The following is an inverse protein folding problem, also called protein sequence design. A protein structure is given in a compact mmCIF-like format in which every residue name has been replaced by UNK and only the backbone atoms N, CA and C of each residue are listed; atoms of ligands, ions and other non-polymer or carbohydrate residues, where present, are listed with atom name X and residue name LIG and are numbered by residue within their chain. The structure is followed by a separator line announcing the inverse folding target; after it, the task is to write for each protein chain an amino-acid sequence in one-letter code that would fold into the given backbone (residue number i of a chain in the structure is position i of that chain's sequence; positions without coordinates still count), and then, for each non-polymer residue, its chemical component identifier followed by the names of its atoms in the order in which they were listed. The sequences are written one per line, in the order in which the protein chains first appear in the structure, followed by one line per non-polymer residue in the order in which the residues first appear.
data_IF_414477451244
#
_entry.id   IF_414477451244
#
_cell.length_a   1.000
_cell.length_b   1.000
_cell.length_c   1.000
_cell.angle_alpha   90.00
_cell.angle_beta   90.00
_cell.angle_gamma   90.00
#
_symmetry.space_group_name_H-M   'P 1'
#
loop_
_entity.id
_entity.type
_entity.pdbx_description
1 polymer ?
#
# COMPACT_ATOMS: atom_id res chain seq x y z
N UNK A 1 3.95 18.88 1.77
CA UNK A 1 4.69 19.78 1.11
C UNK A 1 4.44 21.00 1.86
N UNK A 2 5.68 22.41 1.65
CA UNK A 2 5.29 23.96 1.62
C UNK A 2 5.35 24.50 0.46
N UNK A 3 4.62 24.92 -0.32
CA UNK A 3 5.01 25.62 -1.70
C UNK A 3 4.80 27.48 -1.40
N UNK A 4 6.20 27.77 -1.80
CA UNK A 4 6.00 29.11 -1.45
C UNK A 4 5.19 29.99 -1.93
N UNK A 5 4.51 30.87 -0.82
CA UNK A 5 3.60 31.41 -0.71
C UNK A 5 2.34 30.95 -0.70
N UNK A 6 1.85 30.21 -0.38
CA UNK A 6 0.72 29.44 0.39
C UNK A 6 0.82 29.09 1.50
N UNK A 7 -0.25 28.79 2.14
CA UNK A 7 -0.61 28.55 3.79
C UNK A 7 -0.13 27.17 3.25
N UNK A 8 0.50 26.33 4.23
CA UNK A 8 0.28 25.04 3.97
C UNK A 8 -0.79 24.09 3.64
N UNK A 9 -1.23 23.67 2.56
CA UNK A 9 -2.37 22.89 2.30
C UNK A 9 -3.18 23.84 1.29
N UNK A 10 -3.32 24.91 1.45
CA UNK A 10 -4.01 25.81 0.79
C UNK A 10 -3.34 26.54 -0.72
N UNK A 11 -2.57 25.48 -0.96
CA UNK A 11 -2.21 26.31 -2.59
C UNK A 11 -3.38 25.40 -3.37
N UNK A 12 -3.82 26.40 -4.41
CA UNK A 12 -4.18 25.79 -5.56
C UNK A 12 -3.59 24.88 -6.67
N UNK A 13 -4.96 23.48 -7.39
CA UNK A 13 -4.70 22.69 -7.98
C UNK A 13 -3.59 22.65 -9.24
N UNK A 14 -3.84 23.98 -9.58
CA UNK A 14 -2.97 24.11 -10.93
C UNK A 14 -1.24 24.43 -10.53
N UNK A 15 -1.35 25.13 -9.24
CA UNK A 15 -0.29 25.62 -8.54
C UNK A 15 0.23 24.46 -8.10
N UNK A 16 -0.24 23.51 -7.58
CA UNK A 16 0.45 21.57 -7.32
C UNK A 16 0.94 21.29 -8.69
N UNK A 17 -0.04 20.91 -9.33
CA UNK A 17 0.39 20.32 -10.67
C UNK A 17 1.56 20.93 -11.31
N UNK A 18 2.05 22.35 -11.42
CA UNK A 18 2.83 23.08 -12.20
C UNK A 18 4.10 22.54 -11.37
N UNK A 19 4.46 22.65 -10.08
CA UNK A 19 5.33 22.55 -9.08
C UNK A 19 5.63 21.24 -8.73
N UNK A 20 4.71 20.58 -8.89
CA UNK A 20 5.14 18.39 -8.66
C UNK A 20 4.53 17.75 -10.39
N UNK A 21 3.84 18.03 -11.10
CA UNK A 21 3.94 17.61 -12.29
C UNK A 21 2.87 16.64 -12.29
N UNK A 22 1.99 15.87 -12.69
CA UNK A 22 1.08 14.94 -12.86
C UNK A 22 1.26 13.78 -12.50
N UNK A 23 2.43 13.15 -12.55
CA UNK A 23 2.29 12.21 -12.65
C UNK A 23 2.82 11.60 -11.44
N UNK A 24 3.79 12.80 -10.52
CA UNK A 24 3.93 12.67 -9.07
C UNK A 24 2.32 12.54 -8.05
N UNK A 25 1.73 13.44 -8.73
CA UNK A 25 0.34 13.69 -7.91
C UNK A 25 -0.06 12.23 -8.39
N UNK A 26 -0.29 11.46 -8.87
CA UNK A 26 -0.95 10.46 -9.54
C UNK A 26 -0.15 8.88 -8.94
N UNK A 27 1.00 9.17 -8.70
CA UNK A 27 1.80 8.24 -7.77
C UNK A 27 1.12 8.38 -6.17
N UNK A 28 1.29 9.58 -5.98
CA UNK A 28 0.71 9.81 -4.42
C UNK A 28 -0.51 9.52 -4.07
N UNK A 29 -1.00 9.91 -5.45
CA UNK A 29 -2.89 9.61 -4.95
C UNK A 29 -3.12 7.86 -4.70
N UNK A 30 -2.17 7.13 -5.59
CA UNK A 30 -1.95 5.96 -5.39
C UNK A 30 -1.54 4.99 -4.60
N UNK A 31 -0.81 5.53 -3.56
CA UNK A 31 0.02 5.42 -2.66
C UNK A 31 -1.13 5.47 -1.30
N UNK A 32 -1.19 6.68 -1.45
CA UNK A 32 -2.68 6.61 0.07
C UNK A 32 -3.72 6.49 -0.26
N UNK A 33 -4.26 5.97 -1.46
CA UNK A 33 -5.15 4.82 -1.42
C UNK A 33 -4.97 3.20 -1.17
N UNK A 34 -3.25 2.94 -1.73
CA UNK A 34 -3.13 1.40 -1.26
C UNK A 34 -3.36 1.63 0.15
N UNK A 35 -2.68 2.84 1.23
CA UNK A 35 -2.68 2.74 2.43
C UNK A 35 -3.56 2.63 3.17
N UNK A 36 -5.20 3.20 2.65
CA UNK A 36 -5.70 3.44 3.40
C UNK A 36 -6.49 1.62 2.78
N UNK A 37 -6.15 0.94 1.68
CA UNK A 37 -7.15 -0.40 1.54
C UNK A 37 -6.28 -1.34 1.69
N UNK A 38 -5.42 -1.19 1.70
CA UNK A 38 -4.76 -2.26 1.95
C UNK A 38 -4.80 -3.22 3.53
N UNK A 39 -5.13 -2.45 4.47
CA UNK A 39 -5.40 -3.08 5.96
C UNK A 39 -6.97 -3.48 6.21
N UNK A 40 -7.82 -2.96 5.47
CA UNK A 40 -9.24 -3.71 5.15
C UNK A 40 -8.88 -4.97 4.40
N UNK A 41 -8.14 -4.95 3.26
CA UNK A 41 -8.02 -6.18 2.43
C UNK A 41 -7.21 -7.19 3.76
N UNK A 42 -6.42 -6.98 4.52
CA UNK A 42 -5.66 -7.88 5.08
C UNK A 42 -7.05 -8.32 6.32
N UNK A 43 -7.73 -7.36 6.80
CA UNK A 43 -8.64 -8.22 7.50
C UNK A 43 -10.14 -8.95 6.80
N UNK A 44 -10.34 -8.36 5.34
CA UNK A 44 -11.23 -9.44 5.00
C UNK A 44 -10.81 -10.60 4.80
N UNK A 45 -9.69 -10.55 4.44
CA UNK A 45 -9.02 -12.46 4.09
C UNK A 45 -8.27 -13.10 5.14
N UNK A 46 -8.61 -12.47 6.16
CA UNK A 46 -8.19 -12.61 7.61
C UNK A 46 -7.08 -13.41 7.52
N UNK A 47 -6.20 -12.79 6.97
CA UNK A 47 -4.44 -13.44 6.79
C UNK A 47 -3.75 -12.86 7.72
N UNK A 48 -2.85 -13.71 8.58
CA UNK A 48 -2.05 -12.97 9.31
C UNK A 48 -0.69 -12.86 8.66
N UNK A 49 -0.06 -11.58 8.21
CA UNK A 49 1.13 -11.53 7.48
C UNK A 49 2.18 -11.33 8.47
N UNK A 50 3.49 -12.09 8.14
CA UNK A 50 4.52 -12.39 8.31
C UNK A 50 5.25 -10.57 8.90
N UNK A 51 5.07 -9.68 7.87
CA UNK A 51 5.19 -8.47 7.71
C UNK A 51 4.80 -7.63 6.32
N UNK A 52 5.49 -6.31 5.83
CA UNK A 52 4.62 -5.49 4.36
C UNK A 52 4.49 -6.32 3.71
N UNK A 53 3.97 -6.30 2.90
CA UNK A 53 3.30 -6.76 1.45
C UNK A 53 4.54 -5.47 0.67
N UNK A 54 4.89 -5.92 -0.65
CA UNK A 54 5.47 -5.46 -1.69
C UNK A 54 4.58 -5.59 -2.92
N UNK A 55 4.82 -3.96 -3.53
CA UNK A 55 4.19 -4.18 -4.97
C UNK A 55 4.54 -4.49 -5.74
N UNK A 56 4.41 -5.50 -6.54
CA UNK A 56 5.10 -6.05 -7.33
C UNK A 56 5.23 -5.68 -8.87
N UNK A 57 3.77 -5.51 -9.14
CA UNK A 57 3.17 -5.27 -10.77
C UNK A 57 1.96 -4.20 -10.46
N UNK A 58 1.89 -3.30 -11.88
CA UNK A 58 0.93 -2.10 -11.64
C UNK A 58 0.07 -3.01 -12.98
N UNK A 59 -0.97 -3.81 -13.66
CA UNK A 59 -1.00 -4.50 -14.82
C UNK A 59 -1.82 -3.27 -15.62
N UNK A 60 -2.79 -2.24 -14.51
CA UNK A 60 -3.43 -1.72 -15.77
C UNK A 60 -3.79 -0.42 -14.56
N UNK A 61 -3.88 0.90 -14.92
CA UNK A 61 -4.38 1.87 -14.59
C UNK A 61 -5.33 2.86 -14.40
N UNK A 62 -6.32 2.44 -15.77
CA UNK A 62 -7.66 2.64 -15.69
C UNK A 62 -8.71 1.45 -16.44
N UNK A 63 -8.99 0.49 -15.61
CA UNK A 63 -9.24 1.03 -13.88
C UNK A 63 -7.63 0.69 -13.19
N UNK A 64 -7.55 1.00 -12.10
CA UNK A 64 -5.84 1.10 -11.17
C UNK A 64 -6.30 -0.23 -11.09
N UNK A 65 -5.33 -1.47 -11.30
CA UNK A 65 -4.94 -2.73 -10.65
C UNK A 65 -3.54 -3.07 -10.22
N UNK A 66 -3.70 -3.61 -8.91
CA UNK A 66 -2.15 -3.43 -8.04
C UNK A 66 -2.11 -4.91 -8.20
N UNK A 67 -0.58 -5.46 -8.04
CA UNK A 67 -0.19 -6.48 -7.26
C UNK A 67 0.26 -6.74 -6.60
N UNK A 68 -0.02 -7.29 -5.10
CA UNK A 68 1.17 -7.13 -3.99
C UNK A 68 1.55 -8.70 -3.63
N UNK A 69 2.38 -9.09 -3.27
CA UNK A 69 2.99 -10.29 -2.80
C UNK A 69 3.40 -9.73 -1.03
N UNK A 70 2.70 -10.34 -0.40
CA UNK A 70 2.21 -10.62 1.02
C UNK A 70 3.10 -12.09 1.36
N UNK A 71 3.76 -12.04 2.51
CA UNK A 71 4.62 -13.54 3.55
C UNK A 71 3.81 -13.34 4.43
N UNK A 72 2.49 -14.50 4.13
CA UNK A 72 1.88 -15.36 5.47
C UNK A 72 2.88 -16.22 6.42
N UNK A 73 2.70 -15.80 7.41
CA UNK A 73 3.24 -16.46 8.49
C UNK A 73 3.21 -17.83 8.60
N UNK A 74 3.75 -18.57 9.11
CA UNK A 74 4.12 -20.22 8.71
C UNK A 74 2.97 -20.97 9.50
N UNK A 75 2.49 -21.76 9.24
CA UNK A 75 1.53 -22.50 10.43
C UNK A 75 2.65 -23.55 10.47
N UNK A 76 2.68 -23.93 11.76
CA UNK A 76 3.88 -24.90 12.18
C UNK A 76 2.72 -25.92 13.05
N UNK A 77 2.87 -26.61 12.18
CA UNK A 77 2.04 -28.37 12.74
C UNK A 77 3.35 -28.95 13.68
N UNK A 78 3.44 -29.27 14.94
CA UNK A 78 4.16 -29.76 15.79
C UNK A 78 3.38 -31.09 15.78
N UNK A 79 4.09 -31.89 15.14
CA UNK A 79 4.11 -33.11 15.25
C UNK A 79 3.78 -33.82 16.77
N UNK A 80 3.57 -34.99 16.61
CA UNK A 80 3.48 -35.87 18.29
C UNK A 80 4.95 -35.72 18.97
N UNK A 81 5.07 -35.41 19.42
CA UNK A 81 6.95 -34.71 20.12
C UNK A 81 6.78 -35.77 21.52
N UNK A 82 5.57 -36.18 21.92
CA UNK A 82 5.69 -36.47 23.39
C UNK A 82 5.72 -38.52 23.10
N UNK A 83 6.21 -38.79 21.56
CA UNK A 83 5.68 -40.05 21.32
C UNK A 83 7.41 -40.43 21.64
N UNK A 84 8.45 -39.77 21.99
CA UNK A 84 9.80 -39.65 21.83
C UNK A 84 10.16 -39.12 23.07
N UNK A 85 9.69 -40.12 24.78
CA UNK A 85 10.55 -40.09 25.55
C UNK A 85 11.36 -41.27 25.64
#
# INVERSE_FOLDING_TARGET
TKIPGFRPGKAPYGVILKHFGEANILERAIEDLIDDIYPEMIEELDIDPHGPGKLENVPSMDPPVFEFVVPLKSTVELGDYLSVS
#
